data_IF_232609105061
#
_entry.id   IF_232609105061
#
_cell.length_a   1.000
_cell.length_b   1.000
_cell.length_c   1.000
_cell.angle_alpha   90.00
_cell.angle_beta   90.00
_cell.angle_gamma   90.00
#
_symmetry.space_group_name_H-M   'P 1'
#
loop_
_entity.id
_entity.type
_entity.pdbx_description
1 polymer ?
#
# COMPACT_ATOMS: atom_id res chain seq x y z
N UNK A 1 -6.36 0.84 30.70
CA UNK A 1 -6.97 1.34 29.96
C UNK A 1 -7.75 -0.02 28.83
N UNK A 2 -8.95 -0.09 28.61
CA UNK A 2 -9.51 -1.00 28.16
C UNK A 2 -9.32 -1.02 26.34
N UNK A 3 -8.99 -2.44 26.20
CA UNK A 3 -8.92 -2.57 24.53
C UNK A 3 -10.08 -2.31 23.92
N UNK A 4 -9.54 -1.88 22.64
CA UNK A 4 -11.44 -1.56 22.28
C UNK A 4 -12.15 -2.29 21.76
N UNK A 5 -13.42 -2.52 21.81
CA UNK A 5 -14.16 -3.85 22.15
C UNK A 5 -14.22 -3.71 20.04
N UNK A 6 -14.23 -5.43 19.82
CA UNK A 6 -14.58 -5.86 18.66
C UNK A 6 -15.80 -5.87 18.15
N UNK A 7 -16.36 -5.13 17.33
CA UNK A 7 -17.45 -5.02 16.68
C UNK A 7 -17.83 -6.40 15.77
N UNK A 8 -18.30 -7.10 16.87
CA UNK A 8 -19.00 -8.03 16.30
C UNK A 8 -20.22 -9.06 15.35
N UNK A 9 -20.42 -7.61 14.94
CA UNK A 9 -21.73 -7.40 14.08
C UNK A 9 -21.34 -7.39 12.80
N UNK A 10 -20.08 -7.30 12.51
CA UNK A 10 -19.37 -6.85 11.42
C UNK A 10 -18.18 -7.72 11.02
N UNK A 11 -18.01 -8.65 11.98
CA UNK A 11 -16.64 -9.82 11.52
C UNK A 11 -17.44 -10.78 11.26
N UNK A 12 -16.45 -10.75 9.48
CA UNK A 12 -16.63 -12.08 8.80
C UNK A 12 -16.46 -13.41 9.22
N UNK A 13 -17.58 -14.78 8.71
CA UNK A 13 -17.11 -16.25 8.81
C UNK A 13 -15.76 -16.40 8.98
N UNK A 14 -15.37 -17.33 9.95
CA UNK A 14 -14.13 -17.49 10.67
C UNK A 14 -12.76 -16.13 10.76
N UNK A 15 -13.41 -15.35 11.06
CA UNK A 15 -12.44 -14.22 11.42
C UNK A 15 -12.49 -14.00 12.73
N UNK A 16 -11.36 -14.18 13.25
CA UNK A 16 -11.63 -14.04 14.93
C UNK A 16 -11.83 -12.56 15.65
N UNK A 17 -11.60 -11.34 15.02
CA UNK A 17 -11.67 -10.16 15.54
C UNK A 17 -11.52 -9.16 14.06
N UNK A 18 -12.58 -8.46 14.17
CA UNK A 18 -12.36 -6.90 13.57
C UNK A 18 -12.29 -5.98 13.79
N UNK A 19 -11.88 -4.55 13.74
CA UNK A 19 -11.50 -3.88 14.46
C UNK A 19 -11.61 -2.08 13.46
N UNK A 20 -12.64 -1.19 13.46
CA UNK A 20 -12.81 -0.41 12.50
C UNK A 20 -12.30 0.98 13.57
N UNK A 21 -11.08 1.60 12.66
CA UNK A 21 -10.59 2.32 13.21
C UNK A 21 -10.21 3.29 11.61
N UNK A 22 -11.27 3.30 10.76
CA UNK A 22 -11.28 4.15 9.32
C UNK A 22 -11.22 5.68 9.91
N UNK A 23 -10.20 6.63 9.00
CA UNK A 23 -10.52 7.72 8.88
C UNK A 23 -11.46 8.80 9.02
N UNK A 24 -12.10 9.36 9.03
CA UNK A 24 -13.44 10.15 9.61
C UNK A 24 -13.73 10.42 7.65
N UNK A 25 -14.82 10.56 6.80
CA UNK A 25 -14.90 11.21 5.67
C UNK A 25 -14.58 12.43 5.68
N UNK A 26 -14.58 13.44 6.92
CA UNK A 26 -14.39 14.57 7.13
C UNK A 26 -12.90 14.71 6.43
N UNK A 27 -11.93 13.71 7.10
CA UNK A 27 -10.64 13.90 6.44
C UNK A 27 -10.39 13.89 4.48
N UNK A 28 -11.13 13.30 4.31
CA UNK A 28 -10.92 13.45 2.66
C UNK A 28 -11.40 14.84 2.17
N UNK A 29 -12.51 15.51 2.66
CA UNK A 29 -12.59 16.60 2.11
C UNK A 29 -11.73 17.47 2.50
N UNK A 30 -11.07 17.98 3.83
CA UNK A 30 -9.66 18.35 4.15
C UNK A 30 -8.88 18.55 3.72
N UNK A 31 -8.31 17.02 3.21
CA UNK A 31 -7.04 16.77 2.24
C UNK A 31 -7.19 17.34 0.56
N UNK A 32 -8.54 17.18 0.04
CA UNK A 32 -8.70 17.48 -0.96
C UNK A 32 -8.45 19.24 -1.10
N UNK A 33 -9.06 19.83 0.00
CA UNK A 33 -9.03 21.43 0.33
C UNK A 33 -7.53 22.09 0.18
N UNK A 34 -7.23 21.49 1.06
CA UNK A 34 -5.77 21.82 1.22
C UNK A 34 -4.90 21.73 0.03
N UNK A 35 -4.94 20.07 -0.07
CA UNK A 35 -3.82 19.87 -2.00
C UNK A 35 -4.50 20.70 -2.65
N UNK A 36 -5.79 20.99 -3.02
CA UNK A 36 -6.24 21.60 -4.39
C UNK A 36 -5.89 23.43 -3.91
N UNK A 37 -5.48 23.82 -2.72
CA UNK A 37 -4.95 25.40 -2.62
C UNK A 37 -3.24 25.17 -2.78
N UNK A 38 -2.69 24.41 -2.84
CA UNK A 38 -1.34 24.51 -2.95
C UNK A 38 -0.81 25.09 -4.07
N UNK A 39 0.04 25.94 -4.34
CA UNK A 39 0.81 26.60 -5.87
C UNK A 39 0.70 24.99 -6.93
N UNK A 40 1.32 23.89 -5.98
CA UNK A 40 1.65 22.77 -7.23
C UNK A 40 0.14 21.65 -6.35
N UNK A 41 -0.58 21.81 -7.06
CA UNK A 41 -2.37 21.04 -6.58
C UNK A 41 -1.78 19.74 -6.57
N UNK A 42 -2.35 18.82 -5.66
CA UNK A 42 -1.75 17.44 -5.25
C UNK A 42 -3.11 16.99 -4.37
N UNK A 43 -3.31 15.87 -4.07
CA UNK A 43 -4.33 14.63 -3.61
C UNK A 43 -3.92 13.64 -3.18
N UNK A 44 -3.36 13.12 -1.87
CA UNK A 44 -3.20 11.82 -1.26
C UNK A 44 -3.62 10.62 -1.80
N UNK A 45 -2.37 9.76 -2.68
CA UNK A 45 -3.03 8.28 -2.85
C UNK A 45 -3.72 7.43 -1.81
N UNK A 46 -4.12 7.72 -1.12
CA UNK A 46 -5.00 6.86 -0.22
C UNK A 46 -5.87 6.91 -0.54
N UNK A 47 -6.81 7.64 -1.17
CA UNK A 47 -8.14 8.37 -1.97
C UNK A 47 -8.59 7.75 -3.28
N UNK A 48 -7.36 6.86 -3.83
CA UNK A 48 -8.01 5.94 -4.76
C UNK A 48 -8.46 4.84 -4.34
N UNK A 49 -8.73 4.24 -3.43
CA UNK A 49 -8.79 2.75 -2.67
C UNK A 49 -10.17 2.71 -2.34
N UNK A 50 -11.38 3.03 -3.36
CA UNK A 50 -12.35 2.93 -2.48
C UNK A 50 -12.73 1.25 -3.44
N UNK A 51 -14.28 1.28 -3.64
CA UNK A 51 -14.40 -0.47 -3.64
C UNK A 51 -14.28 -0.02 -5.52
N UNK A 52 -14.13 0.68 -6.67
CA UNK A 52 -13.86 0.93 -7.39
C UNK A 52 -12.83 1.15 -7.74
N UNK A 53 -12.45 1.42 -6.76
CA UNK A 53 -10.29 2.06 -7.17
C UNK A 53 -9.61 0.88 -7.15
N UNK A 54 -10.34 0.01 -5.50
CA UNK A 54 -9.29 -1.37 -5.74
C UNK A 54 -9.70 -2.77 -7.04
N UNK A 55 -10.93 -2.17 -7.17
CA UNK A 55 -11.26 -3.23 -8.89
C UNK A 55 -10.32 -3.33 -10.09
N UNK A 56 -10.00 -1.48 -10.14
CA UNK A 56 -9.39 -1.21 -11.10
C UNK A 56 -7.71 -1.34 -10.76
N UNK A 57 -7.35 -1.05 -9.43
CA UNK A 57 -5.85 -1.63 -8.97
C UNK A 57 -5.71 -3.31 -9.39
N UNK A 58 -6.51 -4.04 -9.14
CA UNK A 58 -6.80 -5.68 -9.45
C UNK A 58 -6.63 -5.74 -10.70
N UNK A 59 -7.17 -5.08 -11.51
CA UNK A 59 -6.38 -5.19 -13.18
C UNK A 59 -5.61 -4.40 -13.68
N UNK A 60 -5.47 -3.94 -12.97
CA UNK A 60 -3.70 -3.32 -12.96
C UNK A 60 -2.87 -4.18 -13.29
N UNK A 61 -2.96 -4.81 -11.91
CA UNK A 61 -2.02 -5.83 -11.17
C UNK A 61 -1.81 -7.10 -12.83
N UNK A 62 -3.28 -7.53 -13.03
CA UNK A 62 -3.04 -8.36 -14.21
C UNK A 62 -2.61 -8.31 -15.60
N UNK A 63 -2.33 -6.82 -15.99
CA UNK A 63 -1.78 -6.35 -17.22
C UNK A 63 -0.41 -7.10 -17.62
N UNK A 64 0.19 -6.79 -18.89
CA UNK A 64 1.41 -6.99 -18.98
C UNK A 64 2.02 -6.37 -18.73
N UNK A 65 2.16 -4.92 -18.54
CA UNK A 65 3.07 -3.87 -18.35
C UNK A 65 3.23 -3.83 -16.98
N UNK A 66 2.65 -3.84 -16.40
CA UNK A 66 2.27 -3.89 -14.94
C UNK A 66 3.00 -5.07 -14.10
N UNK A 67 4.50 -5.48 -14.01
CA UNK A 67 5.16 -6.36 -13.53
C UNK A 67 5.21 -6.34 -12.08
N UNK A 68 5.26 -5.86 -11.50
CA UNK A 68 5.32 -5.83 -9.81
C UNK A 68 4.45 -6.93 -9.39
N UNK A 69 3.17 -7.13 -9.50
CA UNK A 69 2.85 -8.34 -8.54
C UNK A 69 3.21 -9.49 -8.94
N UNK A 70 3.35 -10.09 -10.43
CA UNK A 70 3.59 -11.10 -11.18
C UNK A 70 5.17 -11.59 -10.00
N UNK A 71 6.01 -10.63 -10.53
CA UNK A 71 7.18 -10.75 -9.83
C UNK A 71 7.54 -10.60 -8.76
N UNK A 72 7.12 -10.12 -7.66
CA UNK A 72 7.04 -10.36 -6.19
C UNK A 72 6.12 -11.75 -5.89
N UNK A 73 5.31 -12.35 -6.32
CA UNK A 73 4.92 -13.47 -6.70
C UNK A 73 5.46 -14.90 -6.51
N UNK A 74 6.32 -14.34 -7.90
CA UNK A 74 7.73 -15.36 -8.37
C UNK A 74 8.68 -15.57 -7.37
N UNK A 75 9.39 -14.72 -6.67
CA UNK A 75 10.11 -14.25 -5.49
C UNK A 75 9.72 -14.99 -4.83
N UNK A 76 8.30 -14.50 -4.17
CA UNK A 76 7.84 -15.17 -2.67
C UNK A 76 7.90 -16.74 -2.91
N UNK A 77 7.22 -17.73 -4.18
CA UNK A 77 7.31 -18.87 -4.30
C UNK A 77 8.58 -19.62 -3.91
N UNK A 78 9.81 -18.84 -5.19
CA UNK A 78 11.30 -19.27 -5.45
C UNK A 78 11.90 -19.37 -4.18
N UNK A 79 11.81 -17.72 -3.16
CA UNK A 79 12.67 -18.31 -2.02
C UNK A 79 12.07 -18.47 -0.65
N UNK A 80 10.93 -18.96 -0.83
CA UNK A 80 9.85 -19.11 -0.10
C UNK A 80 10.18 -20.29 1.54
N UNK A 81 11.14 -21.14 1.05
CA UNK A 81 11.83 -21.85 1.93
C UNK A 81 12.73 -21.33 2.60
N UNK A 82 13.97 -20.32 2.08
CA UNK A 82 14.77 -19.50 2.88
C UNK A 82 13.93 -18.16 3.77
N UNK A 83 12.44 -17.99 3.18
CA UNK A 83 11.98 -17.04 4.09
C UNK A 83 11.29 -17.27 5.12
N UNK A 84 10.70 -18.60 4.93
CA UNK A 84 10.32 -19.77 6.45
C UNK A 84 11.09 -19.83 7.18
N UNK A 85 12.36 -19.90 6.89
CA UNK A 85 13.86 -20.38 7.42
C UNK A 85 14.20 -19.33 8.45
N UNK A 86 14.35 -17.84 7.97
CA UNK A 86 14.60 -16.93 8.44
C UNK A 86 13.33 -16.53 9.52
N UNK A 87 12.32 -16.57 8.99
CA UNK A 87 10.98 -16.18 9.70
C UNK A 87 11.18 -17.35 11.31
N UNK A 88 11.12 -18.24 10.79
CA UNK A 88 10.61 -19.15 12.44
C UNK A 88 9.53 -19.69 12.47
N UNK A 89 9.16 -21.11 12.64
CA UNK A 89 7.70 -21.04 13.38
C UNK A 89 7.21 -20.10 14.45
N UNK A 90 5.77 -19.74 13.78
CA UNK A 90 4.60 -19.68 15.09
C UNK A 90 4.83 -18.06 14.66
N UNK A 91 4.48 -17.55 13.38
CA UNK A 91 4.74 -16.42 13.50
C UNK A 91 3.45 -15.63 13.34
N UNK A 92 3.26 -13.97 14.15
CA UNK A 92 1.96 -13.70 14.06
C UNK A 92 2.61 -12.64 12.49
N UNK A 93 1.86 -12.38 11.72
CA UNK A 93 2.32 -11.94 10.35
C UNK A 93 1.38 -10.65 10.56
N UNK A 94 1.62 -9.74 10.34
CA UNK A 94 0.82 -8.39 9.93
C UNK A 94 1.33 -7.91 8.66
N UNK A 95 0.09 -7.92 7.89
CA UNK A 95 0.20 -7.08 6.52
C UNK A 95 -0.51 -6.01 6.49
N UNK A 96 0.46 -5.03 5.63
CA UNK A 96 0.57 -3.78 5.74
C UNK A 96 -0.33 -3.24 3.87
N UNK A 97 -1.32 -2.89 3.78
CA UNK A 97 -2.42 -2.51 2.54
C UNK A 97 -2.11 -3.90 2.21
N UNK A 98 -3.33 -4.73 2.45
CA UNK A 98 -3.68 -6.46 2.22
C UNK A 98 -4.58 -6.21 1.09
N UNK A 99 -3.87 -5.56 -0.14
CA UNK A 99 -4.42 -5.71 -1.96
C UNK A 99 -4.78 -7.05 -2.14
N UNK A 100 -4.87 -7.56 -3.32
CA UNK A 100 -5.44 -9.17 -3.42
C UNK A 100 -4.36 -10.08 -2.70
N UNK A 101 -5.25 -10.87 -2.44
CA UNK A 101 -4.98 -12.20 -1.50
C UNK A 101 -3.20 -13.08 -2.56
N UNK A 102 -3.40 -12.53 -3.28
CA UNK A 102 -2.02 -13.59 -3.89
C UNK A 102 -0.78 -13.49 -3.18
N UNK A 103 -0.76 -12.44 -3.00
CA UNK A 103 0.84 -12.12 -2.22
C UNK A 103 0.71 -12.74 -0.49
N UNK A 104 -0.50 -12.70 -0.35
CA UNK A 104 -0.13 -12.86 1.40
C UNK A 104 -0.16 -14.83 1.18
N UNK A 105 -1.03 -15.26 -0.05
CA UNK A 105 -1.14 -16.47 0.26
C UNK A 105 -0.01 -17.33 -0.20
N UNK A 106 0.80 -16.51 -0.86
CA UNK A 106 2.17 -16.98 -1.03
C UNK A 106 2.95 -16.97 -0.70
N UNK A 107 3.37 -16.26 0.75
CA UNK A 107 3.90 -16.04 2.15
C UNK A 107 3.25 -17.49 3.08
N UNK A 108 2.23 -17.27 3.16
CA UNK A 108 1.49 -18.06 4.26
C UNK A 108 1.83 -19.47 4.25
N UNK A 109 1.35 -19.67 2.91
CA UNK A 109 1.62 -21.41 2.49
C UNK A 109 3.29 -21.76 2.28
N UNK A 110 4.36 -20.83 2.23
CA UNK A 110 5.68 -21.29 2.30
C UNK A 110 6.12 -21.06 4.25
N UNK A 111 5.12 -20.51 4.76
CA UNK A 111 5.60 -20.38 6.36
C UNK A 111 5.92 -21.68 7.01
N UNK A 112 6.46 -21.77 8.69
CA UNK A 112 5.97 -23.23 9.06
C UNK A 112 4.90 -22.51 10.15
N UNK A 113 3.88 -23.39 10.12
CA UNK A 113 3.46 -23.62 11.00
C UNK A 113 3.13 -21.72 11.41
N UNK A 114 2.30 -20.42 10.48
CA UNK A 114 2.17 -19.61 11.09
C UNK A 114 0.62 -19.60 11.93
N UNK A 115 0.95 -18.62 12.97
CA UNK A 115 -0.05 -18.65 14.20
C UNK A 115 -1.00 -17.84 14.11
N UNK A 116 -0.85 -16.65 13.55
CA UNK A 116 -2.15 -15.80 13.15
C UNK A 116 -1.83 -15.18 11.73
N UNK A 117 -2.85 -14.48 11.21
CA UNK A 117 -2.30 -13.38 10.06
C UNK A 117 -3.30 -12.13 10.97
N UNK A 118 -2.76 -11.23 10.53
CA UNK A 118 -3.66 -9.65 10.84
C UNK A 118 -3.21 -8.53 9.68
N UNK A 119 -5.04 -8.40 8.90
CA UNK A 119 -4.56 -7.67 7.81
C UNK A 119 -4.89 -6.23 8.22
N UNK A 120 -4.24 -5.24 8.06
CA UNK A 120 -4.30 -3.89 7.98
C UNK A 120 -4.71 -2.95 6.58
N UNK A 121 -5.97 -2.36 6.48
CA UNK A 121 -6.08 -1.65 5.22
C UNK A 121 -7.13 -0.48 5.69
N UNK A 122 -7.40 0.70 4.72
CA UNK A 122 -7.94 1.24 4.39
C UNK A 122 -9.65 1.02 4.28
N UNK A 123 -9.43 0.51 3.53
CA UNK A 123 -10.73 -0.30 2.12
C UNK A 123 -11.35 -1.34 3.52
N UNK A 124 -12.36 -0.82 3.81
CA UNK A 124 -13.45 -1.58 4.77
C UNK A 124 -13.29 -3.09 3.76
N UNK A 125 -14.35 -2.64 2.96
CA UNK A 125 -15.11 -3.96 2.30
C UNK A 125 -13.19 -4.76 1.65
N UNK A 126 -12.65 -4.62 1.31
CA UNK A 126 -11.62 -4.94 0.28
C UNK A 126 -11.22 -5.41 2.00
N UNK A 127 -10.55 -5.36 2.53
CA UNK A 127 -10.08 -5.79 3.62
C UNK A 127 -10.98 -6.94 4.29
N UNK A 128 -12.13 -6.77 4.43
CA UNK A 128 -12.86 -7.66 5.43
C UNK A 128 -13.06 -8.99 4.10
N UNK A 129 -13.33 -9.04 3.10
CA UNK A 129 -13.06 -9.80 1.85
C UNK A 129 -11.76 -10.70 1.81
N UNK A 130 -10.92 -9.69 2.23
CA UNK A 130 -9.51 -10.78 2.01
C UNK A 130 -9.18 -11.68 3.18
N UNK A 131 -9.61 -10.68 4.43
CA UNK A 131 -9.60 -11.56 5.82
C UNK A 131 -10.57 -12.93 5.61
N UNK A 132 -11.82 -13.05 5.13
CA UNK A 132 -12.61 -13.48 4.91
C UNK A 132 -12.29 -14.67 4.10
N UNK A 133 -11.65 -14.53 2.79
CA UNK A 133 -10.53 -15.49 2.21
C UNK A 133 -9.66 -16.27 2.59
N UNK A 134 -8.93 -15.59 3.64
CA UNK A 134 -7.66 -16.01 4.14
C UNK A 134 -8.37 -16.95 4.95
N UNK A 135 -9.23 -16.74 5.79
CA UNK A 135 -9.49 -17.34 6.79
C UNK A 135 -10.43 -18.70 6.38
N UNK A 136 -10.96 -18.67 5.16
CA UNK A 136 -11.37 -20.11 4.47
C UNK A 136 -10.29 -20.80 4.10
N UNK A 137 -9.28 -20.18 3.25
CA UNK A 137 -8.09 -21.06 2.73
C UNK A 137 -6.96 -21.53 3.81
N UNK A 138 -6.91 -20.84 4.84
CA UNK A 138 -6.14 -21.00 5.98
C UNK A 138 -6.84 -21.43 7.45
N UNK A 139 -7.70 -22.35 7.61
CA UNK A 139 -8.68 -22.26 8.26
C UNK A 139 -7.47 -22.32 10.09
N UNK A 140 -6.39 -23.12 9.96
CA UNK A 140 -5.83 -22.98 11.18
C UNK A 140 -5.25 -22.14 11.96
N UNK A 141 -5.07 -20.60 11.08
CA UNK A 141 -4.57 -19.34 11.10
C UNK A 141 -5.46 -18.71 11.98
N UNK A 142 -5.36 -18.52 12.86
CA UNK A 142 -6.13 -16.60 13.61
C UNK A 142 -6.15 -15.76 12.36
N UNK A 143 -7.12 -15.58 12.06
CA UNK A 143 -7.51 -14.05 11.24
C UNK A 143 -8.05 -12.90 12.07
N UNK A 144 -7.50 -11.95 11.98
CA UNK A 144 -7.70 -10.65 12.48
C UNK A 144 -7.76 -9.17 11.22
N UNK A 145 -8.08 -8.73 11.11
CA UNK A 145 -8.50 -7.46 10.65
C UNK A 145 -8.85 -6.03 11.05
N UNK A 146 -8.33 -5.11 10.50
CA UNK A 146 -7.82 -3.84 11.35
C UNK A 146 -8.07 -2.57 10.01
N UNK A 147 -9.61 -2.18 9.77
CA UNK A 147 -9.83 -0.67 8.91
C UNK A 147 -8.99 0.12 9.50
N UNK A 148 -8.07 0.41 8.78
CA UNK A 148 -6.59 1.84 9.71
C UNK A 148 -6.00 2.85 8.14
N UNK A 149 -5.81 4.10 8.48
CA UNK A 149 -4.39 4.24 7.88
C UNK A 149 -3.47 3.87 8.50
N UNK A 150 -2.29 3.08 8.25
CA UNK A 150 -1.00 2.51 8.46
C UNK A 150 -0.37 3.37 8.27
N UNK A 151 -0.27 4.57 7.85
CA UNK A 151 0.74 5.89 8.25
C UNK A 151 0.60 6.17 9.29
N UNK A 152 -0.10 6.11 10.33
CA UNK A 152 -0.49 6.31 11.68
C UNK A 152 0.19 5.17 12.64
N UNK A 153 0.93 6.02 13.63
CA UNK A 153 0.75 4.93 15.02
C UNK A 153 -0.34 4.36 15.37
N UNK A 154 -0.31 2.98 15.23
CA UNK A 154 -1.55 2.36 15.37
C UNK A 154 -1.11 1.14 16.83
N UNK A 155 -2.06 1.46 17.59
CA UNK A 155 -2.54 0.24 18.61
C UNK A 155 -2.95 -0.58 18.43
N UNK A 156 -2.44 -1.87 18.11
CA UNK A 156 -2.96 -2.81 17.45
C UNK A 156 -3.24 -3.77 18.88
N UNK A 157 -4.31 -4.92 18.75
CA UNK A 157 -4.52 -6.10 19.95
C UNK A 157 -3.21 -6.57 20.96
N UNK A 158 -3.13 -6.39 21.63
CA UNK A 158 -2.20 -6.82 22.60
C UNK A 158 -1.87 -8.21 22.74
N UNK A 159 -3.13 -9.16 21.83
CA UNK A 159 -3.25 -10.53 21.71
C UNK A 159 -2.55 -10.76 20.58
N UNK A 160 -1.73 -9.93 19.31
CA UNK A 160 -1.58 -10.19 18.18
C UNK A 160 0.15 -10.57 18.04
N UNK A 161 0.08 -12.03 18.28
CA UNK A 161 1.27 -12.48 18.28
C UNK A 161 1.62 -12.71 19.69
N UNK A 162 0.91 -13.06 20.50
CA UNK A 162 1.15 -13.48 21.89
C UNK A 162 1.63 -14.22 22.49
N UNK A 163 2.70 -14.85 22.70
CA UNK A 163 3.63 -15.77 22.91
C UNK A 163 4.70 -16.05 21.42
N UNK A 164 4.55 -15.50 20.62
CA UNK A 164 5.49 -15.69 19.49
C UNK A 164 6.54 -14.04 19.04
N UNK A 165 7.28 -14.54 17.50
CA UNK A 165 7.81 -13.19 16.86
C UNK A 165 6.24 -12.95 16.05
N UNK A 166 6.66 -11.46 15.75
CA UNK A 166 6.01 -11.07 14.64
C UNK A 166 6.58 -10.51 13.49
N UNK A 167 6.25 -10.85 12.28
CA UNK A 167 6.58 -10.49 10.89
C UNK A 167 5.60 -9.63 10.23
N UNK A 168 6.33 -8.21 10.24
CA UNK A 168 5.83 -7.71 9.19
C UNK A 168 5.79 -7.80 7.69
N UNK A 169 4.53 -7.68 6.26
CA UNK A 169 4.46 -7.85 5.84
C UNK A 169 4.21 -6.66 4.65
N UNK A 170 4.98 -6.04 3.89
CA UNK A 170 4.78 -4.23 3.36
C UNK A 170 4.85 -4.75 1.59
N UNK A 171 3.88 -5.48 1.06
CA UNK A 171 4.30 -5.91 0.03
C UNK A 171 3.91 -4.88 -1.61
N UNK A 172 4.14 -5.33 -2.72
CA UNK A 172 3.77 -4.37 -3.82
C UNK A 172 4.94 -3.03 -4.29
N UNK A 173 5.90 -2.72 -3.46
CA UNK A 173 6.60 -1.44 -3.32
C UNK A 173 5.55 -0.20 -2.85
N UNK A 174 4.82 -0.77 -1.89
CA UNK A 174 3.77 0.61 -1.24
C UNK A 174 4.74 1.47 -0.51
N UNK A 175 6.05 1.13 -0.17
CA UNK A 175 6.60 2.24 0.41
C UNK A 175 7.22 3.36 -1.08
N UNK A 176 7.15 2.81 -1.55
CA UNK A 176 7.28 4.24 -3.01
C UNK A 176 6.52 4.89 -3.01
N UNK A 177 5.00 4.79 -2.76
CA UNK A 177 3.80 5.91 -2.36
C UNK A 177 4.37 6.43 -1.84
N UNK A 178 5.68 6.66 -0.59
CA UNK A 178 5.57 7.69 0.40
C UNK A 178 7.21 8.57 0.35
N UNK A 179 7.33 10.05 0.44
CA UNK A 179 8.44 10.21 0.09
C UNK A 179 9.27 9.95 1.27
N UNK A 180 10.68 9.82 1.37
CA UNK A 180 11.91 9.39 1.91
C UNK A 180 11.75 9.55 3.10
N UNK A 181 11.46 10.74 4.13
CA UNK A 181 10.87 10.51 5.44
C UNK A 181 9.88 10.00 5.58
N UNK A 182 9.05 10.11 5.03
CA UNK A 182 7.84 9.61 5.21
C UNK A 182 7.63 7.81 5.20
N UNK A 183 8.52 7.25 4.37
CA UNK A 183 8.86 6.04 4.43
C UNK A 183 9.79 5.98 5.94
N UNK A 184 11.03 6.56 6.09
CA UNK A 184 11.66 6.20 7.63
C UNK A 184 10.78 6.06 8.59
N UNK A 185 9.52 7.33 8.63
CA UNK A 185 9.15 7.48 9.45
C UNK A 185 7.78 6.28 9.62
N UNK A 186 7.16 5.66 8.76
CA UNK A 186 6.86 4.58 8.66
C UNK A 186 7.16 3.02 9.05
N UNK A 187 8.89 3.22 8.31
CA UNK A 187 9.85 2.12 8.95
C UNK A 187 9.81 2.33 10.75
N UNK A 188 10.08 2.97 11.19
CA UNK A 188 10.23 3.26 12.45
C UNK A 188 8.65 2.71 13.19
N UNK A 189 7.76 3.20 12.53
CA UNK A 189 6.19 2.44 13.21
C UNK A 189 6.23 1.03 13.15
N UNK A 190 6.99 0.38 12.01
CA UNK A 190 6.45 -0.89 11.38
C UNK A 190 7.38 -1.67 13.12
N UNK A 191 8.75 -1.19 13.08
CA UNK A 191 9.97 -1.29 14.32
C UNK A 191 9.10 -1.79 15.66
N UNK A 192 8.44 -0.65 15.79
CA UNK A 192 8.03 -0.57 16.99
C UNK A 192 6.93 -1.38 16.80
N UNK A 193 6.22 -2.05 15.63
CA UNK A 193 5.11 -2.72 15.81
C UNK A 193 5.70 -4.08 15.95
N UNK A 194 6.39 -4.84 15.06
CA UNK A 194 6.88 -6.02 15.62
C UNK A 194 7.95 -5.96 16.72
N UNK A 195 8.54 -5.14 17.58
CA UNK A 195 9.09 -5.51 18.65
C UNK A 195 10.58 -5.88 18.29
N UNK A 196 11.58 -5.88 19.75
CA UNK A 196 12.81 -6.29 19.56
C UNK A 196 12.97 -7.42 18.60
N UNK A 197 12.28 -8.37 18.91
CA UNK A 197 12.74 -9.92 17.98
C UNK A 197 11.96 -9.69 16.63
N UNK A 198 11.00 -9.13 16.26
CA UNK A 198 10.39 -9.01 14.98
C UNK A 198 11.10 -8.75 13.68
N UNK A 199 10.67 -9.38 12.80
CA UNK A 199 11.03 -8.92 11.26
C UNK A 199 10.14 -8.21 10.20
N UNK A 200 10.53 -7.94 9.58
CA UNK A 200 9.74 -7.08 8.05
C UNK A 200 9.93 -7.91 6.96
N UNK A 201 9.49 -8.28 5.91
CA UNK A 201 9.33 -9.21 4.94
C UNK A 201 8.82 -7.85 3.90
N UNK A 202 9.28 -7.32 2.87
CA UNK A 202 9.11 -6.09 2.17
C UNK A 202 9.50 -6.33 1.02
N UNK A 203 8.42 -6.04 -0.40
CA UNK A 203 8.84 -6.06 -1.63
C UNK A 203 9.14 -4.48 -2.05
N UNK A 204 10.21 -4.34 -2.93
CA UNK A 204 10.87 -3.22 -3.40
C UNK A 204 10.92 -2.93 -4.74
N UNK A 205 10.33 -2.23 -5.57
CA UNK A 205 10.26 -2.17 -6.93
C UNK A 205 12.05 -1.40 -7.13
N UNK A 206 12.70 -1.59 -8.39
CA UNK A 206 13.51 -1.17 -8.31
C UNK A 206 13.86 -0.56 -9.89
N UNK A 207 15.02 0.70 -9.57
CA UNK A 207 15.11 1.51 -10.47
C UNK A 207 15.75 0.86 -11.66
N UNK A 208 15.02 1.35 -12.81
CA UNK A 208 15.59 0.39 -14.14
C UNK A 208 14.95 1.68 -15.21
N UNK A 209 15.14 0.93 -16.58
CA UNK A 209 14.84 1.83 -17.60
C UNK A 209 13.55 2.30 -17.71
N UNK A 210 13.30 3.82 -18.20
CA UNK A 210 12.26 4.81 -18.02
C UNK A 210 11.26 3.89 -18.70
N UNK A 211 11.50 2.93 -19.95
CA UNK A 211 10.44 2.85 -21.10
C UNK A 211 9.57 1.39 -20.10
N UNK A 212 10.37 0.61 -19.18
CA UNK A 212 9.72 -0.20 -18.70
C UNK A 212 8.89 0.54 -17.42
N UNK A 213 9.39 1.59 -16.61
CA UNK A 213 8.44 2.13 -15.73
C UNK A 213 7.10 3.05 -16.09
N UNK A 214 7.39 3.71 -16.88
CA UNK A 214 6.80 4.72 -18.36
C UNK A 214 5.34 3.33 -18.27
N UNK A 215 5.61 2.88 -19.17
CA UNK A 215 4.58 1.25 -19.88
C UNK A 215 4.01 0.62 -18.29
N UNK A 216 4.48 0.75 -17.41
CA UNK A 216 3.59 0.16 -16.09
C UNK A 216 2.72 1.02 -15.72
N UNK A 217 2.85 2.38 -16.06
CA UNK A 217 2.02 3.13 -15.49
C UNK A 217 0.97 3.83 -16.53
N UNK A 218 1.04 3.40 -17.46
CA UNK A 218 0.11 3.54 -18.91
C UNK A 218 -0.36 2.31 -19.96
N UNK A 219 -0.35 2.22 -19.10
CA UNK A 219 -0.85 0.35 -19.70
C UNK A 219 -2.18 0.33 -20.96
N UNK A 220 -1.97 -0.19 -21.97
CA UNK A 220 -2.73 -0.16 -22.68
C UNK A 220 -3.89 -0.25 -23.18
N UNK A 221 -4.69 -0.72 -22.06
CA UNK A 221 -5.69 -1.67 -21.64
C UNK A 221 -6.44 -0.07 -20.94
N UNK A 222 -5.94 1.28 -20.22
CA UNK A 222 -6.53 2.17 -19.63
C UNK A 222 -6.84 1.96 -18.16
N UNK A 223 -6.22 0.82 -17.62
CA UNK A 223 -6.72 0.67 -16.42
C UNK A 223 -5.94 1.83 -15.64
N UNK A 224 -5.12 1.67 -15.30
CA UNK A 224 -4.21 3.39 -14.68
C UNK A 224 -4.72 4.56 -14.64
N UNK A 225 -5.07 5.20 -15.88
CA UNK A 225 -5.76 5.81 -16.62
C UNK A 225 -7.27 6.23 -15.86
N UNK A 226 -7.83 5.09 -16.43
CA UNK A 226 -9.50 4.68 -15.07
C UNK A 226 -9.01 4.90 -13.69
N UNK A 227 -8.06 4.19 -12.62
CA UNK A 227 -7.96 4.12 -11.45
C UNK A 227 -7.45 5.90 -10.89
N UNK A 228 -6.42 6.66 -11.73
CA UNK A 228 -6.35 7.67 -11.17
C UNK A 228 -7.59 8.44 -11.78
N UNK A 229 -8.24 8.67 -12.57
CA UNK A 229 -9.53 9.25 -12.79
C UNK A 229 -10.21 8.97 -11.74
N UNK A 230 -10.64 7.97 -11.28
CA UNK A 230 -11.38 7.49 -10.53
C UNK A 230 -11.36 8.80 -9.07
N UNK A 231 -10.14 8.91 -8.54
CA UNK A 231 -10.34 10.10 -8.02
C UNK A 231 -11.09 11.54 -7.96
N UNK A 232 -11.30 11.92 -9.25
CA UNK A 232 -12.27 13.10 -9.74
C UNK A 232 -13.69 12.58 -9.16
N UNK A 233 -13.84 10.98 -9.31
CA UNK A 233 -15.38 10.72 -9.87
C UNK A 233 -15.73 11.01 -7.83
N UNK A 234 -15.00 10.28 -7.19
CA UNK A 234 -15.25 10.32 -5.70
C UNK A 234 -15.23 12.15 -5.37
N UNK A 235 -14.48 12.93 -5.70
CA UNK A 235 -14.56 14.17 -5.08
C UNK A 235 -15.94 14.58 -5.99
N UNK A 236 -16.67 13.80 -6.78
CA UNK A 236 -17.23 14.64 -7.66
C UNK A 236 -18.84 14.03 -6.99
N UNK A 237 -18.59 12.84 -6.58
CA UNK A 237 -19.82 11.70 -5.42
C UNK A 237 -19.91 12.18 -4.19
N UNK A 238 -18.67 12.03 -3.57
CA UNK A 238 -18.90 11.97 -2.29
C UNK A 238 -18.30 13.22 -1.74
N UNK A 239 -17.88 14.25 -2.33
CA UNK A 239 -17.68 15.55 -1.68
C UNK A 239 -18.65 16.83 -2.59
N UNK A 240 -19.66 16.16 -3.26
CA UNK A 240 -20.59 16.99 -3.95
C UNK A 240 -19.34 18.20 -5.11
N UNK A 241 -18.62 17.17 -5.50
CA UNK A 241 -17.37 18.64 -6.44
C UNK A 241 -18.42 18.74 -7.27
N UNK A 242 -18.12 20.17 -8.15
CA UNK A 242 -18.43 20.45 -9.37
C UNK A 242 -17.66 20.53 -10.35
N UNK A 243 -17.01 19.82 -11.19
CA UNK A 243 -16.16 19.11 -12.04
C UNK A 243 -16.57 18.45 -13.30
N UNK A 244 -15.81 19.40 -14.25
CA UNK A 244 -16.13 17.97 -16.04
C UNK A 244 -14.64 17.19 -16.04
N UNK A 245 -15.44 15.86 -15.62
CA UNK A 245 -14.02 15.05 -15.63
C UNK A 245 -13.52 14.70 -17.60
N UNK A 246 -14.61 15.04 -18.35
CA UNK A 246 -13.77 14.81 -19.71
C UNK A 246 -12.89 15.96 -19.66
N UNK A 247 -12.70 17.18 -18.88
CA UNK A 247 -11.78 17.87 -19.32
C UNK A 247 -10.40 17.95 -18.52
N UNK A 248 -10.11 16.37 -17.65
CA UNK A 248 -8.51 16.12 -17.33
C UNK A 248 -8.68 14.73 -18.08
N UNK A 249 -7.19 14.84 -18.22
CA UNK A 249 -6.53 13.01 -18.65
C UNK A 249 -5.77 12.58 -17.51
N UNK A 250 -5.52 11.42 -17.81
CA UNK A 250 -4.29 10.52 -16.79
C UNK A 250 -3.12 11.35 -17.73
N UNK A 251 -1.97 11.14 -16.45
CA UNK A 251 -0.92 11.17 -17.49
C UNK A 251 0.16 10.68 -16.26
N UNK A 252 1.10 10.07 -16.86
CA UNK A 252 2.33 9.20 -15.24
C UNK A 252 3.42 9.08 -16.26
N UNK A 253 4.61 9.90 -15.60
CA UNK A 253 5.92 9.43 -16.07
C UNK A 253 7.30 9.43 -15.18
N UNK A 254 8.51 8.42 -15.70
CA UNK A 254 9.44 8.42 -14.37
C UNK A 254 10.31 9.85 -14.80
N UNK A 255 10.15 10.17 -13.20
CA UNK A 255 11.28 11.11 -12.96
C UNK A 255 12.67 11.03 -12.69
N UNK A 256 13.29 11.07 -13.41
CA UNK A 256 14.75 10.21 -13.15
C UNK A 256 15.64 10.97 -12.08
N UNK A 257 15.18 12.40 -11.79
CA UNK A 257 16.14 13.45 -10.98
C UNK A 257 15.58 13.28 -9.72
N UNK A 258 14.45 12.84 -9.75
CA UNK A 258 13.61 12.53 -7.93
C UNK A 258 13.50 10.68 -7.92
N UNK A 259 14.22 9.95 -9.17
CA UNK A 259 13.98 8.49 -9.38
C UNK A 259 12.54 8.18 -8.62
N UNK A 260 11.52 8.38 -9.13
CA UNK A 260 10.31 8.07 -8.92
C UNK A 260 8.88 8.00 -10.33
N UNK A 261 8.39 7.22 -10.27
CA UNK A 261 7.04 7.53 -11.32
C UNK A 261 6.07 8.42 -10.77
N UNK A 262 5.66 9.34 -11.03
CA UNK A 262 4.63 10.53 -10.97
C UNK A 262 3.63 10.36 -11.31
N UNK A 263 2.61 10.52 -10.91
CA UNK A 263 0.72 9.91 -11.48
C UNK A 263 0.51 11.63 -11.69
N UNK A 264 -0.11 12.36 -12.63
CA UNK A 264 -1.10 13.35 -12.98
C UNK A 264 -2.11 13.35 -13.45
N UNK A 265 -3.62 14.21 -13.02
CA UNK A 265 -4.52 14.36 -13.61
C UNK A 265 -4.18 16.03 -14.26
N UNK A 266 -4.63 16.15 -15.77
CA UNK A 266 -3.85 17.04 -16.46
C UNK A 266 -5.13 17.68 -16.95
N UNK A 267 -5.05 19.26 -16.48
CA UNK A 267 -6.39 19.71 -17.23
C UNK A 267 -6.00 20.34 -18.84
N UNK A 268 -7.30 20.15 -19.10
CA UNK A 268 -7.25 20.13 -20.70
C UNK A 268 -7.99 21.76 -21.22
N UNK A 269 -7.68 22.10 -20.31
CA UNK A 269 -8.46 23.46 -20.48
C UNK A 269 -8.29 24.16 -19.81
N UNK A 270 -8.60 25.49 -19.76
CA UNK A 270 -8.24 26.73 -18.41
C UNK A 270 -10.31 26.41 -18.22
N UNK A 271 -10.02 26.68 -16.73
CA UNK A 271 -11.75 25.81 -16.10
C UNK A 271 -11.34 25.85 -14.25
N UNK A 272 -12.20 25.83 -13.93
CA UNK A 272 -12.63 26.27 -12.34
C UNK A 272 -13.60 24.79 -12.05
N UNK A 273 -12.86 24.50 -10.74
CA UNK A 273 -13.86 23.06 -10.38
C UNK A 273 -14.16 23.67 -8.67
N UNK A 274 -15.28 23.14 -8.34
CA UNK A 274 -15.74 23.49 -6.88
C UNK A 274 -15.94 22.59 -6.41
N UNK A 275 -15.18 22.51 -5.08
CA UNK A 275 -15.73 21.42 -3.70
C UNK A 275 -15.65 22.11 -2.53
N UNK A 276 -16.58 21.66 -1.65
CA UNK A 276 -16.49 22.46 -0.02
C UNK A 276 -16.86 23.67 -0.24
N UNK A 277 -17.31 24.28 -0.92
CA UNK A 277 -18.01 25.50 -1.28
C UNK A 277 -16.75 26.27 -1.65
N UNK A 278 -15.56 26.15 -2.20
CA UNK A 278 -13.97 26.74 -2.73
C UNK A 278 -14.03 26.30 -4.02
N UNK A 279 -13.90 27.48 -4.75
CA UNK A 279 -13.27 26.93 -6.48
C UNK A 279 -12.36 27.45 -6.52
N UNK A 280 -11.51 26.53 -7.29
CA UNK A 280 -10.28 26.27 -7.54
C UNK A 280 -10.00 26.34 -8.92
N UNK A 281 -9.12 27.66 -9.77
CA UNK A 281 -8.66 27.98 -11.06
C UNK A 281 -7.60 26.58 -11.77
N UNK A 282 -7.77 26.77 -13.03
CA UNK A 282 -6.92 25.35 -13.47
C UNK A 282 -6.36 26.10 -14.78
N UNK A 283 -5.06 26.50 -15.08
CA UNK A 283 -4.66 27.13 -16.52
C UNK A 283 -4.77 25.58 -17.08
N UNK A 284 -5.15 25.41 -18.53
CA UNK A 284 -4.59 24.61 -19.79
C UNK A 284 -3.48 23.87 -19.56
N UNK A 285 -3.14 22.35 -19.22
CA UNK A 285 -1.97 21.23 -18.77
C UNK A 285 -1.83 22.07 -17.34
N UNK A 286 -2.29 22.48 -16.11
CA UNK A 286 -2.25 22.37 -14.75
C UNK A 286 -2.55 21.24 -14.32
N UNK A 287 -1.81 21.10 -13.31
CA UNK A 287 -1.90 18.72 -13.08
C UNK A 287 -2.21 19.06 -11.31
N UNK A 288 -2.97 18.16 -11.18
CA UNK A 288 -3.19 17.64 -9.70
C UNK A 288 -2.38 16.54 -9.75
N UNK A 289 -1.37 16.54 -8.98
CA UNK A 289 -0.35 15.37 -8.59
C UNK A 289 -0.91 14.15 -7.57
N UNK A 290 -1.18 13.34 -7.88
CA UNK A 290 -1.87 12.03 -7.57
C UNK A 290 -1.40 10.94 -6.54
N UNK A 291 -0.26 10.71 -7.35
CA UNK A 291 0.69 9.67 -6.34
C UNK A 291 2.17 9.90 -6.93
N UNK A 292 3.06 9.02 -6.29
CA UNK A 292 4.69 9.15 -6.31
C UNK A 292 4.12 7.69 -6.20
N UNK A 293 5.76 6.82 -6.69
CA UNK A 293 6.20 5.90 -6.76
C UNK A 293 7.69 5.44 -7.27
N UNK A 294 8.65 5.89 -5.90
CA UNK A 294 9.57 5.88 -5.66
C UNK A 294 10.44 4.61 -5.78
N UNK A 295 11.52 4.62 -6.79
CA UNK A 295 12.05 3.45 -6.89
C UNK A 295 13.12 3.28 -6.50
N UNK A 296 13.81 2.13 -6.04
CA UNK A 296 15.24 2.28 -5.00
C UNK A 296 16.43 1.39 -5.80
N UNK A 297 17.34 1.84 -5.58
CA UNK A 297 19.29 0.88 -5.21
C UNK A 297 18.60 0.22 -4.06
N UNK A 298 19.36 -0.88 -4.49
CA UNK A 298 19.35 -1.80 -3.18
C UNK A 298 20.29 -1.10 -2.16
N UNK A 299 21.12 -0.09 -2.61
CA UNK A 299 21.86 0.60 -1.19
C UNK A 299 21.09 1.85 -0.99
N UNK A 300 20.43 2.07 -1.49
CA UNK A 300 19.07 3.52 -1.39
C UNK A 300 17.81 2.29 -0.23
N UNK A 301 18.05 1.84 -0.91
CA UNK A 301 16.68 1.07 0.23
C UNK A 301 17.52 0.51 1.58
N UNK A 302 18.92 -0.15 1.47
CA UNK A 302 19.31 -0.20 2.63
C UNK A 302 19.48 0.76 3.62
N UNK A 303 20.07 2.33 3.29
CA UNK A 303 20.20 3.46 3.74
C UNK A 303 19.00 3.67 4.52
N UNK A 304 17.95 3.44 4.01
CA UNK A 304 16.35 4.09 4.13
C UNK A 304 16.37 3.16 5.36
N UNK A 305 16.04 2.01 5.39
CA UNK A 305 16.18 0.62 6.39
C UNK A 305 17.15 0.84 7.79
N UNK A 306 18.33 0.81 7.69
CA UNK A 306 19.12 1.64 8.86
C UNK A 306 18.70 2.38 9.12
N UNK A 307 18.42 3.35 8.40
CA UNK A 307 18.46 5.06 9.26
C UNK A 307 16.82 4.72 10.01
N UNK A 308 16.20 3.82 9.53
CA UNK A 308 14.94 3.39 10.62
C UNK A 308 15.11 2.53 11.69
N UNK A 309 16.22 2.28 11.75
CA UNK A 309 16.74 0.86 12.94
C UNK A 309 16.44 -0.58 12.37
N UNK A 310 16.71 -0.75 11.21
CA UNK A 310 16.70 -1.86 10.71
C UNK A 310 18.05 -2.57 10.15
N UNK A 311 18.19 -3.59 10.23
CA UNK A 311 19.63 -4.47 9.60
C UNK A 311 19.08 -5.26 8.49
N UNK A 312 19.34 -5.10 7.20
CA UNK A 312 19.16 -6.20 6.13
C UNK A 312 19.75 -7.76 6.21
N UNK A 313 19.15 -8.42 6.61
CA UNK A 313 19.63 -9.79 6.73
C UNK A 313 19.72 -10.53 5.60
N UNK A 314 18.73 -10.38 4.31
CA UNK A 314 18.34 -11.23 3.40
C UNK A 314 17.93 -10.21 2.03
N UNK A 315 18.54 -10.06 0.92
CA UNK A 315 17.89 -9.47 -0.23
C UNK A 315 17.28 -11.02 -1.43
N UNK A 316 16.32 -11.02 -1.78
CA UNK A 316 16.12 -11.53 -2.99
C UNK A 316 15.92 -10.68 -4.48
N UNK A 317 16.61 -10.78 -5.39
CA UNK A 317 16.26 -9.82 -6.57
C UNK A 317 15.85 -11.31 -7.66
N UNK A 318 14.39 -10.57 -8.81
CA UNK A 318 14.64 -11.08 -10.02
C UNK A 318 16.04 -11.58 -10.54
N UNK A 319 15.61 -12.49 -11.37
CA UNK A 319 16.63 -12.55 -12.93
C UNK A 319 17.05 -11.26 -13.83
N UNK A 320 15.34 -10.43 -13.99
CA UNK A 320 15.26 -9.43 -14.51
C UNK A 320 15.88 -7.85 -13.70
N UNK A 321 16.19 -7.85 -12.84
CA UNK A 321 16.39 -7.03 -11.99
C UNK A 321 15.25 -5.66 -12.01
N UNK A 322 14.09 -6.23 -12.06
CA UNK A 322 12.77 -5.48 -11.92
C UNK A 322 12.85 -5.21 -10.43
N UNK A 323 12.56 -6.42 -9.58
CA UNK A 323 11.91 -6.35 -8.31
C UNK A 323 13.05 -6.84 -7.51
N UNK A 324 12.95 -6.30 -5.82
CA UNK A 324 13.27 -7.13 -4.70
C UNK A 324 12.61 -7.38 -3.71
N UNK A 325 12.86 -9.05 -2.72
CA UNK A 325 12.35 -8.81 -1.65
C UNK A 325 13.51 -8.67 -0.69
N UNK A 326 13.35 -8.23 0.56
CA UNK A 326 14.39 -8.10 1.24
C UNK A 326 13.36 -8.87 3.06
N UNK A 327 14.29 -9.25 3.22
CA UNK A 327 14.07 -9.87 4.83
C UNK A 327 15.14 -8.37 5.90
N UNK A 328 14.08 -8.07 7.14
CA UNK A 328 15.09 -7.41 7.46
C UNK A 328 14.81 -7.81 8.67
N UNK A 329 15.45 -7.38 10.24
CA UNK A 329 15.75 -7.51 11.45
C UNK A 329 15.93 -6.31 12.06
N UNK A 330 15.34 -5.94 13.38
CA UNK A 330 15.00 -5.01 14.14
C UNK A 330 16.62 -5.38 14.92
N UNK A 331 17.45 -4.12 14.74
CA UNK A 331 18.92 -3.69 14.85
C UNK A 331 18.76 -2.85 15.96
N UNK A 332 19.76 -2.99 17.23
CA UNK A 332 19.77 -1.77 18.05
C UNK A 332 18.50 -1.27 18.99
N UNK A 333 18.60 -2.40 19.98
CA UNK A 333 17.72 -2.09 21.45
C UNK A 333 18.59 -1.85 21.97
#
# INVERSE_FOLDING_TARGET
MSSPAADRRETPEGVAYFIDKKPDPADFLADVLAGLSKSSKSVPPKFFYDETGSHLFNKICETPEYYVTRTEVALLETYGAEISRLAGPSRAVIEYGCGSSLKINALLNCLTDPAEYLAIDISKKHLLQTAEDIAGTHPTIRVGAVCADFSRDLDLPRTVGEGGRRLAFFPGSTIGNQAPEEAEQFLKIVRKTVGHDGSLLIGVDLEKDSKILNAAYNDKDGHTASFNLNLLHRIRSELLGKLNMSQFRHDAFFNERLHRVEMHLVSLCDQEISVGGQTFHFANQETIHTENSYKYTVDRFTDLAMSAGFRITETWIDPDCLFSIHYLEVYGG
#
